data_IF_719589176482
#
_entry.id   IF_719589176482
#
_cell.length_a   1.000
_cell.length_b   1.000
_cell.length_c   1.000
_cell.angle_alpha   90.00
_cell.angle_beta   90.00
_cell.angle_gamma   90.00
#
_symmetry.space_group_name_H-M   'P 1'
#
loop_
_entity.id
_entity.type
_entity.pdbx_description
1 polymer ?
#
# COMPACT_ATOMS: atom_id res chain seq x y z
N UNK A 1 -12.96 8.28 -3.31
CA UNK A 1 -12.33 7.92 -2.39
C UNK A 1 -10.69 8.00 -1.80
N UNK A 2 -10.15 8.77 -0.74
CA UNK A 2 -8.73 9.01 -0.46
C UNK A 2 -9.07 7.60 0.65
N UNK A 3 -7.64 7.14 0.31
CA UNK A 3 -7.21 6.09 1.25
C UNK A 3 -7.06 6.40 2.92
N UNK A 4 -6.46 7.62 2.55
CA UNK A 4 -5.28 8.39 3.79
C UNK A 4 -6.72 8.58 4.60
N UNK A 5 -7.30 9.63 4.26
CA UNK A 5 -8.39 10.31 4.95
C UNK A 5 -9.17 9.01 5.93
N UNK A 6 -9.62 8.30 4.63
CA UNK A 6 -11.05 7.64 5.04
C UNK A 6 -10.14 6.50 6.24
N UNK A 7 -9.00 6.24 6.07
CA UNK A 7 -8.60 5.56 7.25
C UNK A 7 -7.94 6.42 8.80
N UNK A 8 -7.93 7.25 9.29
CA UNK A 8 -7.99 8.57 9.76
C UNK A 8 -9.14 8.34 10.19
N UNK A 9 -10.11 8.31 9.41
CA UNK A 9 -11.74 8.94 9.75
C UNK A 9 -12.04 7.29 10.57
N UNK A 10 -11.74 6.24 10.26
CA UNK A 10 -12.26 4.92 10.76
C UNK A 10 -11.36 4.50 11.94
N UNK A 11 -10.07 4.57 12.29
CA UNK A 11 -9.32 4.43 13.06
C UNK A 11 -8.90 5.25 13.56
N UNK A 12 -8.30 6.36 13.45
CA UNK A 12 -7.83 7.60 14.01
C UNK A 12 -6.45 8.21 13.37
N UNK A 13 -6.03 9.49 13.77
CA UNK A 13 -4.88 9.72 13.49
C UNK A 13 -3.11 8.50 14.72
N UNK A 14 -2.63 7.95 13.51
CA UNK A 14 -1.39 7.77 14.45
C UNK A 14 -0.19 8.57 13.92
N UNK A 15 0.59 9.11 14.99
CA UNK A 15 1.39 9.66 15.06
C UNK A 15 3.10 9.63 14.34
N UNK A 16 3.26 8.35 13.98
CA UNK A 16 4.02 7.55 12.80
C UNK A 16 3.88 6.84 12.21
N UNK A 17 2.28 6.80 11.89
CA UNK A 17 1.73 5.75 10.75
C UNK A 17 1.67 6.78 9.51
N UNK A 18 2.31 5.81 7.95
CA UNK A 18 2.28 6.64 7.10
C UNK A 18 1.32 5.67 6.56
N UNK A 19 0.04 6.49 5.50
CA UNK A 19 -1.24 5.97 5.13
C UNK A 19 -0.80 6.41 3.36
N UNK A 20 -1.04 5.24 2.69
CA UNK A 20 -1.40 5.73 1.34
C UNK A 20 -2.07 7.50 1.39
N UNK A 21 -1.77 8.51 0.56
CA UNK A 21 -2.27 9.08 0.38
C UNK A 21 -2.62 9.53 -1.18
N UNK A 22 -3.88 8.19 -1.49
CA UNK A 22 -4.21 8.03 -2.87
C UNK A 22 -6.02 8.39 -2.90
N UNK A 23 -6.22 8.78 -4.20
CA UNK A 23 -7.67 8.88 -4.24
C UNK A 23 -7.99 7.16 -5.40
N UNK A 24 -8.58 6.82 -4.89
CA UNK A 24 -9.16 5.37 -5.60
C UNK A 24 -10.87 5.38 -5.30
N UNK A 25 -10.81 3.94 -6.49
CA UNK A 25 -12.34 3.76 -6.72
C UNK A 25 -12.46 2.68 -5.72
N UNK A 26 -13.20 2.39 -5.23
CA UNK A 26 -12.86 1.08 -3.53
C UNK A 26 -13.28 -0.28 -4.70
N UNK A 27 -14.67 0.26 -5.66
CA UNK A 27 -15.26 -1.14 -6.15
C UNK A 27 -14.64 -1.37 -7.27
N UNK A 28 -13.55 -1.19 -7.68
CA UNK A 28 -12.52 -1.58 -9.10
C UNK A 28 -11.07 -2.27 -8.30
N UNK A 29 -10.47 -2.08 -7.69
CA UNK A 29 -9.77 -2.81 -6.91
C UNK A 29 -10.07 -4.00 -6.88
N UNK A 30 -9.12 -5.09 -7.77
CA UNK A 30 -9.27 -6.62 -7.76
C UNK A 30 -8.03 -7.19 -7.06
N UNK A 31 -7.37 -6.53 -6.93
CA UNK A 31 -6.02 -6.98 -6.52
C UNK A 31 -5.59 -6.02 -5.41
N UNK A 32 -4.51 -6.77 -4.49
CA UNK A 32 -3.62 -5.76 -3.16
C UNK A 32 -2.68 -6.63 -3.41
N UNK A 33 -1.45 -5.97 -3.31
CA UNK A 33 -0.09 -6.36 -3.06
C UNK A 33 -0.10 -5.43 -1.97
N UNK A 34 0.42 -6.66 -1.14
CA UNK A 34 0.93 -6.16 0.30
C UNK A 34 2.31 -6.50 0.75
N UNK A 35 3.30 -5.30 0.81
CA UNK A 35 4.74 -5.39 1.11
C UNK A 35 4.84 -4.84 2.62
N UNK A 36 6.14 -5.98 3.37
CA UNK A 36 6.35 -6.16 4.74
C UNK A 36 6.02 -4.43 5.34
N UNK A 37 6.81 -3.42 5.05
CA UNK A 37 7.13 -2.39 5.90
C UNK A 37 7.36 -0.82 4.79
N UNK A 38 6.55 -0.14 5.37
CA UNK A 38 6.84 1.07 4.75
C UNK A 38 8.24 1.59 4.66
N UNK A 39 9.12 2.43 3.09
CA UNK A 39 9.98 2.91 3.51
C UNK A 39 10.50 4.06 4.57
N UNK A 40 11.88 4.18 5.34
CA UNK A 40 12.17 4.86 6.25
C UNK A 40 11.79 6.61 5.44
N UNK A 41 12.20 6.82 3.81
CA UNK A 41 12.17 7.77 3.21
C UNK A 41 10.84 8.35 2.82
N UNK A 42 9.78 8.71 3.31
CA UNK A 42 8.73 9.07 2.47
C UNK A 42 8.91 9.68 1.23
N UNK A 43 9.83 9.85 0.52
CA UNK A 43 9.94 9.64 -0.78
C UNK A 43 9.73 8.49 -1.68
N UNK A 44 10.03 7.21 -0.88
CA UNK A 44 10.32 6.26 -1.55
C UNK A 44 8.72 5.79 -1.25
N UNK A 45 7.74 6.36 -1.24
CA UNK A 45 6.14 5.94 -0.30
C UNK A 45 5.69 5.52 -2.30
N UNK A 46 5.05 4.69 -2.43
CA UNK A 46 4.48 4.24 -3.33
C UNK A 46 3.65 5.02 -4.10
N UNK A 47 2.94 6.20 -3.64
CA UNK A 47 2.28 7.25 -4.17
C UNK A 47 2.66 8.44 -4.15
N UNK A 48 3.80 8.50 -3.49
CA UNK A 48 4.39 9.71 -3.11
C UNK A 48 5.66 10.46 -4.11
N UNK A 49 6.33 9.09 -4.84
CA UNK A 49 7.12 9.59 -5.87
C UNK A 49 6.97 8.63 -7.20
N UNK A 50 6.48 8.66 -8.66
CA UNK A 50 7.21 8.12 -9.70
C UNK A 50 8.39 7.14 -9.87
N UNK A 51 9.47 8.43 -9.48
CA UNK A 51 11.02 7.19 -8.84
C UNK A 51 11.63 6.01 -8.28
N UNK A 52 10.19 5.94 -7.08
CA UNK A 52 10.42 5.13 -6.02
C UNK A 52 11.10 3.74 -6.37
N UNK A 53 12.24 3.64 -5.71
CA UNK A 53 13.06 2.24 -5.92
C UNK A 53 12.00 0.78 -6.09
N UNK A 54 10.89 0.68 -5.38
CA UNK A 54 9.82 -0.48 -5.28
C UNK A 54 9.43 -0.42 -6.74
N UNK A 55 9.10 0.87 -7.47
CA UNK A 55 8.34 0.75 -8.70
C UNK A 55 9.62 -0.26 -9.90
N UNK A 56 10.61 0.32 -9.61
CA UNK A 56 11.72 -0.33 -10.74
C UNK A 56 11.50 -1.35 -10.59
N UNK A 57 10.95 -1.82 -9.84
CA UNK A 57 10.56 -3.88 -9.84
C UNK A 57 9.61 -4.43 -9.80
N UNK A 58 8.66 -3.69 -9.19
CA UNK A 58 7.29 -4.28 -9.33
C UNK A 58 6.42 -3.73 -10.90
N UNK A 59 7.04 -2.73 -11.65
CA UNK A 59 5.99 -2.39 -12.66
C UNK A 59 6.70 -3.62 -13.66
N UNK A 60 8.00 -3.60 -14.20
CA UNK A 60 8.47 -4.42 -15.07
C UNK A 60 7.61 -6.01 -14.42
N UNK A 61 7.24 -6.58 -13.24
CA UNK A 61 7.13 -7.87 -13.27
C UNK A 61 5.33 -8.09 -13.31
N UNK A 62 4.94 -6.48 -12.94
CA UNK A 62 3.33 -6.69 -13.35
C UNK A 62 3.24 -6.79 -15.50
N UNK A 63 4.54 -6.32 -15.92
CA UNK A 63 3.80 -6.31 -17.79
C UNK A 63 4.53 -7.80 -17.89
N UNK A 64 5.43 -8.40 -16.86
CA UNK A 64 5.67 -9.77 -17.47
C UNK A 64 4.41 -10.74 -17.24
N UNK A 65 4.13 -10.29 -16.08
CA UNK A 65 2.37 -10.58 -16.09
C UNK A 65 1.04 -10.77 -16.60
N UNK A 66 1.34 -9.49 -17.56
CA UNK A 66 0.40 -9.33 -18.72
C UNK A 66 -0.16 -8.38 -18.42
N UNK A 67 0.21 -7.73 -17.34
CA UNK A 67 -0.43 -6.19 -17.10
C UNK A 67 0.57 -5.22 -17.94
N UNK A 68 -0.08 -4.29 -18.35
CA UNK A 68 0.09 -3.17 -19.30
C UNK A 68 0.08 -1.84 -18.76
N UNK A 69 1.05 -1.81 -17.92
CA UNK A 69 1.32 -0.88 -16.64
C UNK A 69 2.86 0.40 -17.03
N UNK A 70 2.48 1.39 -17.02
CA UNK A 70 3.45 2.11 -16.93
C UNK A 70 3.91 2.81 -15.14
N UNK A 71 3.20 3.04 -14.79
CA UNK A 71 3.39 3.58 -13.70
C UNK A 71 2.32 3.05 -12.05
N UNK A 72 2.67 3.57 -10.88
CA UNK A 72 1.76 3.07 -10.07
C UNK A 72 0.08 3.43 -10.32
N UNK A 73 -0.27 4.56 -11.17
CA UNK A 73 -1.10 4.94 -11.08
C UNK A 73 -2.09 3.90 -12.21
N UNK A 74 -1.63 3.37 -13.26
CA UNK A 74 -1.53 2.42 -14.26
C UNK A 74 -2.35 1.43 -13.96
N UNK A 75 -1.52 0.97 -12.99
CA UNK A 75 -1.70 -0.21 -11.88
C UNK A 75 -3.08 -0.09 -11.11
N UNK A 76 -3.39 0.96 -10.07
CA UNK A 76 -4.37 1.14 -9.80
C UNK A 76 -5.36 1.40 -10.55
N UNK A 77 -5.55 1.61 -11.65
CA UNK A 77 -6.47 2.06 -12.94
C UNK A 77 -7.15 1.03 -13.58
N UNK A 78 -6.34 -0.28 -13.09
CA UNK A 78 -6.16 -1.53 -14.01
C UNK A 78 -7.02 -2.91 -12.20
N UNK A 79 -7.26 -1.94 -11.61
CA UNK A 79 -7.57 -2.36 -10.66
C UNK A 79 -6.67 -3.06 -9.17
N UNK A 80 -5.25 -2.90 -9.33
CA UNK A 80 -4.70 -3.23 -8.32
C UNK A 80 -3.93 -1.80 -7.68
N UNK A 81 -3.94 -2.38 -6.52
CA UNK A 81 -3.68 -1.55 -5.51
C UNK A 81 -2.49 -2.04 -4.62
N UNK A 82 -1.77 -1.27 -4.14
CA UNK A 82 -0.48 -1.85 -3.36
C UNK A 82 -0.28 -1.05 -2.41
N UNK A 83 0.42 -1.88 -0.86
CA UNK A 83 0.09 -0.95 0.18
C UNK A 83 1.05 -2.24 1.20
N UNK A 84 1.47 -1.09 2.24
CA UNK A 84 2.54 -1.96 3.27
C UNK A 84 1.95 -2.56 4.60
N UNK A 85 1.98 -4.06 5.27
CA UNK A 85 1.17 -4.55 6.44
C UNK A 85 1.75 -3.49 7.36
N UNK A 86 3.26 -3.17 7.63
CA UNK A 86 3.79 -2.29 8.89
C UNK A 86 3.40 -0.97 8.19
N UNK A 87 2.67 -0.16 9.02
CA UNK A 87 2.58 1.50 8.54
C UNK A 87 3.79 2.42 9.00
N UNK A 88 4.47 2.17 9.96
CA UNK A 88 5.66 2.52 10.45
C UNK A 88 7.23 1.88 9.87
N UNK A 89 8.04 2.78 9.85
CA UNK A 89 9.64 2.69 9.21
C UNK A 89 10.39 1.61 10.50
N UNK A 90 10.65 0.46 10.25
CA UNK A 90 11.13 -0.15 11.29
C UNK A 90 12.92 0.11 11.59
N UNK A 91 12.70 0.46 12.36
CA UNK A 91 14.52 0.62 12.85
C UNK A 91 14.90 -0.39 13.49
N UNK A 92 15.87 -0.68 12.35
CA UNK A 92 16.79 -1.69 11.89
C UNK A 92 16.69 -2.58 11.08
N UNK A 93 17.30 -4.17 11.44
CA UNK A 93 16.55 -5.15 10.19
C UNK A 93 15.34 -5.72 10.64
N UNK A 94 14.95 -5.50 11.94
CA UNK A 94 13.65 -6.39 12.24
C UNK A 94 12.31 -5.63 12.62
N UNK A 95 10.85 -5.70 12.13
CA UNK A 95 9.98 -4.95 12.39
C UNK A 95 9.99 -5.19 14.04
N UNK A 96 9.55 -4.33 14.76
CA UNK A 96 9.28 -4.29 16.18
C UNK A 96 7.54 -4.68 16.27
N UNK A 97 7.37 -5.53 17.45
CA UNK A 97 6.29 -5.91 17.47
C UNK A 97 4.88 -5.05 17.85
N UNK A 98 5.56 -4.15 18.38
CA UNK A 98 4.63 -3.01 18.63
C UNK A 98 4.25 -1.98 17.68
N UNK A 99 5.20 -1.95 16.26
CA UNK A 99 4.86 -1.15 14.91
C UNK A 99 3.49 -2.58 14.40
N UNK A 100 3.39 -3.71 14.41
CA UNK A 100 2.80 -4.52 13.88
C UNK A 100 1.50 -4.72 14.52
N UNK A 101 1.62 -4.62 15.92
CA UNK A 101 0.19 -3.93 16.81
C UNK A 101 -0.21 -2.82 16.65
N UNK A 102 0.23 -1.23 16.27
CA UNK A 102 -0.04 -0.41 15.89
C UNK A 102 -0.58 -0.32 14.69
N UNK A 103 0.19 -1.06 13.39
CA UNK A 103 -0.08 -1.22 12.30
C UNK A 103 -1.56 -1.99 12.03
N UNK A 104 -1.92 -3.13 12.47
CA UNK A 104 -2.65 -3.94 12.37
C UNK A 104 -4.43 -3.35 12.04
N UNK A 105 -4.90 -2.39 12.56
CA UNK A 105 -6.02 -1.71 12.96
C UNK A 105 -6.12 -1.02 11.61
N UNK A 106 -4.95 -0.23 11.13
CA UNK A 106 -5.05 0.34 9.97
C UNK A 106 -5.35 -0.48 8.37
N UNK A 107 -4.15 -1.63 8.88
CA UNK A 107 -4.33 -2.63 7.41
C UNK A 107 -5.26 -3.41 7.66
N UNK A 108 -6.03 -3.45 8.66
CA UNK A 108 -7.77 -4.36 8.73
C UNK A 108 -8.58 -3.07 8.37
N UNK A 109 -8.57 -2.29 8.36
CA UNK A 109 -9.58 -1.24 7.86
C UNK A 109 -9.44 -1.19 6.17
N UNK A 110 -8.21 -1.14 5.81
CA UNK A 110 -8.10 -0.75 4.46
C UNK A 110 -8.23 -1.52 4.07
N UNK A 111 -8.21 -3.00 4.13
CA UNK A 111 -8.25 -4.02 2.92
C UNK A 111 -9.90 -4.07 3.07
N UNK A 112 -10.52 -3.84 4.10
CA UNK A 112 -12.36 -3.70 4.15
C UNK A 112 -12.34 -2.37 3.27
N UNK A 113 -12.17 -1.90 2.79
CA UNK A 113 -12.41 -0.61 1.56
C UNK A 113 -12.54 -1.39 0.56
N UNK A 114 -12.13 -2.55 0.12
CA UNK A 114 -12.51 -2.65 -1.45
C UNK A 114 -13.05 -3.97 -1.31
N UNK A 115 -14.48 -3.93 -2.13
CA UNK A 115 -15.29 -5.22 -1.39
C UNK A 115 -14.98 -6.57 -2.93
N UNK A 116 -14.60 -5.81 -3.66
CA UNK A 116 -14.29 -6.85 -4.91
C UNK A 116 -12.93 -7.38 -5.08
N UNK A 117 -11.77 -7.45 -3.88
CA UNK A 117 -10.79 -7.92 -4.44
C UNK A 117 -11.26 -9.17 -4.45
N UNK A 118 -10.35 -10.37 -5.64
CA UNK A 118 -10.06 -11.56 -5.53
C UNK A 118 -8.93 -12.30 -5.27
N UNK A 119 -8.22 -11.22 -4.82
CA UNK A 119 -6.30 -12.15 -5.01
C UNK A 119 -5.98 -10.75 -4.03
N UNK A 120 -4.86 -11.52 -2.91
CA UNK A 120 -4.41 -10.60 -2.18
C UNK A 120 -2.63 -11.37 -2.23
N UNK A 121 -1.44 -10.50 -2.59
CA UNK A 121 -0.58 -10.89 -2.79
C UNK A 121 0.57 -10.79 -1.69
N UNK A 122 0.93 -11.57 -1.21
CA UNK A 122 2.31 -11.03 0.04
C UNK A 122 3.53 -10.73 -0.63
N UNK A 123 3.94 -9.81 -0.71
CA UNK A 123 5.56 -9.81 -1.18
C UNK A 123 6.67 -9.61 -0.42
N UNK A 124 7.34 -10.66 -0.26
CA UNK A 124 8.67 -10.81 0.73
C UNK A 124 9.22 -9.28 0.90
#
# INVERSE_FOLDING_TARGET
>A
MNVKSELTRLVGDGADVRLNDVDVRPDAVKAILINEVVPADPAQDFYGSPDAEYLKTALPLLREAGANVESIYDALDRGIYVTNAVKTPKDGYDVEKRALEDSLPYLEAELALFPNVKVVMLMG
#
